data_IF_778770955665
#
_entry.id   IF_778770955665
#
_cell.length_a   1.000
_cell.length_b   1.000
_cell.length_c   1.000
_cell.angle_alpha   90.00
_cell.angle_beta   90.00
_cell.angle_gamma   90.00
#
_symmetry.space_group_name_H-M   'P 1'
#
loop_
_entity.id
_entity.type
_entity.pdbx_description
1 polymer ?
#
# COMPACT_ATOMS: atom_id res chain seq x y z
N UNK A 1 16.25 -4.75 -28.28
CA UNK A 1 14.63 -3.22 -28.62
C UNK A 1 13.68 -3.52 -27.70
N UNK A 2 13.13 -2.98 -27.82
CA UNK A 2 11.41 -2.85 -27.26
C UNK A 2 10.77 -3.84 -27.86
N UNK A 3 10.21 -4.40 -29.09
CA UNK A 3 9.82 -5.21 -29.48
C UNK A 3 10.64 -7.21 -28.75
N UNK A 4 11.78 -7.14 -28.58
CA UNK A 4 12.12 -8.29 -27.66
C UNK A 4 12.28 -8.04 -26.82
N UNK A 5 11.89 -7.09 -25.63
CA UNK A 5 11.81 -7.54 -24.21
C UNK A 5 10.34 -7.17 -23.83
N UNK A 6 9.60 -7.26 -24.34
CA UNK A 6 8.24 -7.35 -24.02
C UNK A 6 7.70 -6.06 -23.65
N UNK A 7 8.31 -4.56 -23.85
CA UNK A 7 7.44 -3.51 -23.61
C UNK A 7 6.34 -2.91 -24.04
N UNK A 8 5.86 -3.92 -25.20
CA UNK A 8 4.70 -3.35 -25.95
C UNK A 8 3.88 -4.39 -25.59
N UNK A 9 4.11 -5.22 -24.70
CA UNK A 9 3.12 -6.25 -24.11
C UNK A 9 2.32 -5.18 -22.64
N UNK A 10 1.10 -5.09 -22.83
CA UNK A 10 0.72 -4.48 -21.86
C UNK A 10 0.65 -4.99 -20.46
N UNK A 11 1.15 -4.21 -19.21
CA UNK A 11 1.64 -5.00 -17.96
C UNK A 11 0.30 -5.48 -17.17
N UNK A 12 -0.21 -6.04 -16.79
CA UNK A 12 -1.03 -6.34 -15.88
C UNK A 12 -0.40 -5.78 -14.63
N UNK A 13 -1.38 -4.85 -13.88
CA UNK A 13 -1.31 -3.86 -13.05
C UNK A 13 -1.95 -4.63 -11.80
N UNK A 14 -1.70 -4.78 -10.15
CA UNK A 14 -3.01 -5.13 -9.69
C UNK A 14 -3.18 -3.85 -8.25
N UNK A 15 -4.29 -3.80 -7.97
CA UNK A 15 -4.69 -2.76 -7.60
C UNK A 15 -5.28 -3.27 -6.17
N UNK A 16 -5.72 -2.70 -5.04
CA UNK A 16 -6.20 -3.32 -3.76
C UNK A 16 -7.25 -2.52 -3.85
N UNK A 17 -8.69 -2.96 -3.60
CA UNK A 17 -9.66 -2.14 -3.43
C UNK A 17 -10.40 -1.68 -2.22
N UNK A 18 -11.07 -0.62 -1.83
CA UNK A 18 -11.57 -0.66 -0.28
C UNK A 18 -12.50 -1.36 -0.07
N UNK A 19 -13.00 -2.62 -0.36
CA UNK A 19 -13.67 -3.36 -0.63
C UNK A 19 -13.69 -4.69 0.45
N UNK A 20 -14.90 -4.32 1.33
CA UNK A 20 -14.80 -4.77 2.80
C UNK A 20 -14.13 -4.69 4.17
N UNK A 21 -13.56 -3.48 3.54
CA UNK A 21 -12.49 -2.99 4.64
C UNK A 21 -13.29 -2.80 6.05
N UNK A 22 -14.14 -2.45 6.16
CA UNK A 22 -14.85 -2.55 7.11
C UNK A 22 -16.20 -3.83 7.58
N UNK A 23 -16.46 -4.40 6.76
CA UNK A 23 -16.86 -5.52 6.91
C UNK A 23 -15.60 -6.81 7.82
N UNK A 24 -16.35 -6.91 8.84
CA UNK A 24 -15.61 -7.77 10.09
C UNK A 24 -16.14 -9.19 10.24
N UNK A 25 -15.56 -10.62 10.72
CA UNK A 25 -16.79 -11.76 10.78
C UNK A 25 -16.94 -11.73 11.83
N UNK A 26 -18.43 -12.69 12.18
CA UNK A 26 -19.11 -12.80 13.25
C UNK A 26 -18.57 -13.81 14.01
N UNK A 27 -17.35 -14.41 13.77
CA UNK A 27 -16.78 -16.04 14.10
C UNK A 27 -15.34 -15.26 14.55
N UNK A 28 -14.05 -15.04 13.56
CA UNK A 28 -13.04 -14.25 14.48
C UNK A 28 -12.63 -13.64 12.96
N UNK A 29 -11.77 -12.48 13.86
CA UNK A 29 -11.16 -11.56 13.00
C UNK A 29 -9.84 -11.88 14.05
N UNK A 30 -8.63 -11.75 13.00
CA UNK A 30 -7.11 -11.34 13.07
C UNK A 30 -7.33 -9.53 12.32
N UNK A 31 -6.91 -9.07 12.93
CA UNK A 31 -6.15 -7.78 12.34
C UNK A 31 -4.71 -7.10 12.33
N UNK A 32 -4.18 -6.71 11.45
CA UNK A 32 -3.01 -5.75 11.79
C UNK A 32 -3.08 -4.43 11.28
N UNK A 33 -2.63 -3.75 12.31
CA UNK A 33 -2.94 -2.16 11.58
C UNK A 33 -1.10 -1.68 11.97
N UNK A 34 -0.27 -1.31 10.49
CA UNK A 34 0.37 -0.93 10.45
C UNK A 34 0.24 0.48 10.21
N UNK A 35 1.24 1.58 11.15
CA UNK A 35 1.42 2.85 11.12
C UNK A 35 2.95 3.37 10.03
N UNK A 36 2.94 3.95 9.81
CA UNK A 36 4.11 3.92 8.90
C UNK A 36 4.74 5.12 9.97
N UNK A 37 6.44 5.01 10.34
CA UNK A 37 7.20 5.70 10.89
C UNK A 37 6.61 6.04 11.91
N UNK A 38 5.78 5.58 13.00
CA UNK A 38 5.15 5.65 14.07
C UNK A 38 6.15 5.17 15.13
N UNK A 39 6.53 6.31 15.60
CA UNK A 39 7.75 5.83 16.98
C UNK A 39 7.08 5.50 18.13
N UNK A 40 7.82 4.36 19.11
CA UNK A 40 7.25 4.28 20.29
C UNK A 40 7.35 5.69 21.63
N UNK A 41 8.28 6.25 21.34
CA UNK A 41 8.92 7.46 22.35
C UNK A 41 7.46 8.34 21.77
N UNK A 42 6.84 8.64 20.57
CA UNK A 42 5.96 9.66 20.20
C UNK A 42 4.36 9.21 21.59
N UNK A 43 4.24 7.61 20.58
CA UNK A 43 3.27 6.89 21.39
C UNK A 43 3.92 7.11 23.31
N UNK A 44 4.53 7.02 23.65
CA UNK A 44 5.17 7.22 25.41
C UNK A 44 4.41 8.25 25.48
N UNK A 45 4.45 9.01 24.85
CA UNK A 45 5.04 11.26 25.00
C UNK A 45 3.23 11.34 24.78
N UNK A 46 2.51 10.52 24.16
CA UNK A 46 1.35 10.86 23.52
C UNK A 46 0.54 10.14 24.89
N UNK A 47 0.67 9.20 25.88
CA UNK A 47 0.01 8.47 26.47
C UNK A 47 0.10 9.24 27.80
N UNK A 48 1.35 9.99 28.09
CA UNK A 48 1.90 10.73 29.00
C UNK A 48 0.66 12.14 29.18
N UNK A 49 0.94 12.86 28.25
CA UNK A 49 0.17 13.94 27.54
C UNK A 49 -1.06 13.98 27.69
N UNK A 50 -1.22 12.66 27.57
CA UNK A 50 -3.42 12.15 27.41
C UNK A 50 -3.62 11.00 28.29
N UNK A 51 -3.93 11.22 29.19
CA UNK A 51 -3.52 9.86 30.18
C UNK A 51 -5.52 9.28 30.12
N UNK A 52 -6.01 10.02 29.58
CA UNK A 52 -7.44 9.11 28.92
C UNK A 52 -7.27 8.09 27.95
N UNK A 53 -6.46 8.48 27.35
CA UNK A 53 -6.00 7.20 25.75
C UNK A 53 -5.66 5.59 26.67
N UNK A 54 -5.02 6.06 27.70
CA UNK A 54 -4.57 4.23 28.62
C UNK A 54 -5.82 3.72 28.82
N UNK A 55 -7.50 4.04 28.83
CA UNK A 55 -8.58 3.22 28.99
C UNK A 55 -8.90 3.19 27.74
N UNK A 56 -8.67 3.38 26.62
CA UNK A 56 -9.14 2.96 25.17
C UNK A 56 -7.65 1.91 25.30
N UNK A 57 -6.69 2.12 25.74
CA UNK A 57 -5.73 0.85 25.25
C UNK A 57 -5.53 -0.17 26.03
N UNK A 58 -6.45 -0.29 26.87
CA UNK A 58 -6.61 -0.70 28.30
C UNK A 58 -6.29 -2.65 27.98
N UNK A 59 -7.00 -3.27 26.93
CA UNK A 59 -6.98 -4.38 26.63
C UNK A 59 -6.24 -4.47 25.86
N UNK A 60 -4.92 -3.78 25.15
CA UNK A 60 -3.87 -4.00 24.97
C UNK A 60 -2.40 -4.26 25.59
N UNK A 61 -1.70 -4.81 24.97
CA UNK A 61 -0.48 -5.33 25.06
C UNK A 61 0.91 -4.43 24.70
N UNK A 62 1.10 -3.52 25.35
CA UNK A 62 2.00 -2.17 24.97
C UNK A 62 3.76 -2.69 25.10
N UNK A 63 4.67 -2.70 23.91
CA UNK A 63 5.73 -3.68 24.10
C UNK A 63 7.15 -2.05 23.55
N UNK A 64 7.03 -1.60 25.01
CA UNK A 64 7.78 -0.47 24.75
C UNK A 64 9.08 0.04 24.01
N UNK A 65 9.98 -1.60 23.68
CA UNK A 65 10.94 -1.67 23.28
C UNK A 65 11.19 -2.68 22.64
N UNK A 66 10.34 -2.19 21.33
CA UNK A 66 10.17 -3.13 20.33
C UNK A 66 11.13 -2.06 19.14
N UNK A 67 12.11 -2.81 18.60
CA UNK A 67 12.45 -1.91 17.23
C UNK A 67 11.86 -2.43 15.69
N UNK A 68 11.54 -1.66 14.89
CA UNK A 68 11.46 -1.87 13.44
C UNK A 68 12.90 -2.92 12.96
N UNK A 69 11.92 -3.71 11.81
CA UNK A 69 13.10 -5.20 11.45
C UNK A 69 14.09 -4.19 10.45
N UNK A 70 13.52 -3.08 9.82
CA UNK A 70 13.99 -3.18 8.37
C UNK A 70 13.57 -1.24 8.67
N UNK A 71 14.21 -0.37 8.01
CA UNK A 71 14.31 1.42 7.79
C UNK A 71 13.77 1.64 6.61
N UNK A 72 12.94 0.23 5.87
CA UNK A 72 12.83 0.63 4.30
C UNK A 72 11.02 -0.15 4.52
N UNK A 73 9.87 0.69 4.67
CA UNK A 73 8.37 0.37 4.40
C UNK A 73 8.43 -1.28 3.49
N UNK A 74 8.91 -1.45 2.19
CA UNK A 74 8.90 -2.60 1.46
C UNK A 74 9.06 -3.64 2.25
N UNK A 75 10.66 -3.98 2.66
CA UNK A 75 11.37 -4.83 3.35
C UNK A 75 10.66 -5.35 4.60
N UNK A 76 10.11 -4.36 5.39
CA UNK A 76 9.39 -3.99 6.97
C UNK A 76 7.97 -4.98 6.54
N UNK A 77 7.77 -4.42 5.70
CA UNK A 77 5.82 -5.34 5.15
C UNK A 77 6.26 -6.54 4.97
N UNK A 78 7.29 -7.21 3.80
CA UNK A 78 7.43 -8.15 3.64
C UNK A 78 7.96 -8.91 4.90
N UNK A 79 8.71 -8.93 5.66
CA UNK A 79 9.17 -9.36 6.89
C UNK A 79 7.95 -9.95 7.42
N UNK A 80 7.35 -8.61 7.72
CA UNK A 80 5.80 -8.96 8.97
C UNK A 80 4.92 -10.32 8.51
N UNK A 81 5.08 -9.96 7.26
CA UNK A 81 4.20 -11.04 6.59
C UNK A 81 4.63 -12.27 5.81
N UNK A 82 5.83 -12.48 6.54
CA UNK A 82 6.32 -13.85 6.01
C UNK A 82 7.40 -14.07 7.23
N UNK A 83 7.98 -13.55 7.81
CA UNK A 83 8.75 -13.70 8.77
C UNK A 83 10.32 -14.34 8.29
N UNK A 84 10.19 -14.02 7.22
CA UNK A 84 11.88 -14.22 6.36
C UNK A 84 12.64 -13.13 5.80
N UNK A 85 13.79 -12.87 6.06
CA UNK A 85 14.79 -12.34 5.47
C UNK A 85 14.99 -11.82 4.81
N UNK A 86 15.76 -10.61 4.07
CA UNK A 86 15.77 -10.46 2.32
C UNK A 86 17.26 -10.81 2.54
N UNK A 87 17.90 -11.88 2.54
CA UNK A 87 19.44 -12.12 2.50
C UNK A 87 20.23 -11.11 1.00
N UNK A 88 19.54 -10.70 0.27
CA UNK A 88 19.79 -10.32 -0.81
C UNK A 88 21.13 -11.09 -1.73
N UNK A 89 20.37 -12.99 -1.59
CA UNK A 89 20.53 -13.54 -2.58
C UNK A 89 20.15 -14.04 -3.50
N UNK A 90 19.05 -13.16 -4.00
CA UNK A 90 18.01 -13.29 -4.58
C UNK A 90 17.56 -12.10 -5.45
N UNK A 91 16.76 -12.04 -6.59
CA UNK A 91 16.39 -10.14 -7.02
C UNK A 91 15.68 -10.08 -5.68
N UNK A 92 15.33 -8.87 -5.97
CA UNK A 92 14.21 -8.23 -4.64
C UNK A 92 12.75 -8.61 -5.00
N UNK A 93 12.68 -8.49 -6.52
CA UNK A 93 11.31 -8.77 -6.96
C UNK A 93 11.13 -10.41 -6.95
N UNK A 94 12.30 -11.32 -6.91
CA UNK A 94 11.51 -12.79 -6.58
C UNK A 94 11.31 -13.13 -4.80
N UNK A 95 11.86 -12.32 -4.35
CA UNK A 95 11.62 -12.48 -2.88
C UNK A 95 10.18 -12.26 -2.41
N UNK A 96 9.67 -10.73 -3.28
CA UNK A 96 8.42 -9.97 -3.27
C UNK A 96 7.94 -11.07 -3.32
N UNK A 97 7.87 -11.55 -4.91
CA UNK A 97 6.90 -12.45 -5.33
C UNK A 97 6.12 -13.69 -4.33
N UNK A 98 7.53 -14.28 -3.50
CA UNK A 98 7.39 -15.41 -2.92
C UNK A 98 6.97 -15.15 -1.12
N UNK A 99 7.06 -13.91 -1.27
CA UNK A 99 6.47 -13.26 0.15
C UNK A 99 4.76 -13.10 0.03
N UNK A 100 4.16 -12.69 -1.15
CA UNK A 100 2.69 -12.80 -1.46
C UNK A 100 2.46 -14.04 -1.65
N UNK A 101 2.81 -15.06 -2.29
CA UNK A 101 2.41 -16.21 -3.01
C UNK A 101 2.52 -17.11 -2.42
N UNK A 102 3.65 -17.42 -1.62
CA UNK A 102 4.06 -18.58 -0.44
C UNK A 102 4.10 -18.51 0.78
N UNK A 103 3.74 -17.13 1.54
CA UNK A 103 4.19 -17.19 2.71
C UNK A 103 3.49 -17.87 3.42
N UNK A 104 4.52 -18.39 4.86
CA UNK A 104 3.64 -19.77 5.65
C UNK A 104 2.59 -18.83 6.46
N UNK A 105 2.64 -17.53 6.72
CA UNK A 105 1.19 -16.70 7.25
C UNK A 105 0.04 -17.26 6.63
N UNK A 106 0.26 -17.35 5.14
CA UNK A 106 -1.00 -17.49 4.10
C UNK A 106 -1.40 -18.92 4.28
N UNK A 107 -0.44 -19.76 4.69
CA UNK A 107 -1.02 -21.11 4.14
C UNK A 107 -1.37 -21.39 5.63
N UNK A 108 -0.99 -21.04 6.76
CA UNK A 108 -1.79 -21.54 7.97
C UNK A 108 -3.49 -20.75 8.33
N UNK A 109 -3.23 -19.38 7.34
CA UNK A 109 -4.66 -18.41 7.49
C UNK A 109 -5.61 -19.28 6.92
N UNK A 110 -5.55 -20.04 5.37
CA UNK A 110 -6.27 -20.37 4.61
C UNK A 110 -6.27 -21.47 5.36
N UNK A 111 -5.39 -22.65 6.05
CA UNK A 111 -5.68 -23.71 6.56
C UNK A 111 -6.84 -23.97 7.89
N UNK A 112 -6.72 -22.51 8.60
CA UNK A 112 -8.10 -22.35 9.63
C UNK A 112 -8.99 -21.95 8.40
N UNK A 113 -9.53 -21.84 7.30
CA UNK A 113 -10.48 -21.40 6.90
C UNK A 113 -10.70 -19.58 6.68
N UNK A 114 -9.66 -18.63 6.94
CA UNK A 114 -9.92 -17.17 7.04
C UNK A 114 -9.59 -16.76 5.46
N UNK A 115 -10.82 -15.63 5.02
CA UNK A 115 -10.19 -14.61 4.29
C UNK A 115 -9.09 -13.80 4.49
N UNK A 116 -8.10 -13.83 3.41
CA UNK A 116 -7.59 -12.45 4.19
C UNK A 116 -7.28 -11.41 2.77
N UNK A 117 -7.65 -10.07 3.65
CA UNK A 117 -7.80 -8.76 2.62
C UNK A 117 -6.31 -7.66 3.29
N UNK A 118 -6.02 -7.15 1.67
CA UNK A 118 -4.86 -6.80 2.30
C UNK A 118 -5.21 -4.82 1.76
N UNK A 119 -4.83 -3.93 2.57
CA UNK A 119 -5.31 -2.73 2.35
C UNK A 119 -3.67 -2.20 2.74
N UNK A 120 -2.95 -1.91 1.54
CA UNK A 120 -2.12 -0.92 1.75
C UNK A 120 -2.05 -0.30 0.31
N UNK A 121 -1.13 0.49 0.29
CA UNK A 121 -0.58 1.95 -1.21
C UNK A 121 -0.34 0.85 -2.68
N UNK A 122 0.06 -0.40 -2.03
CA UNK A 122 0.60 -1.07 -3.42
C UNK A 122 1.49 -2.38 -3.08
N UNK A 123 0.55 -3.65 -3.75
CA UNK A 123 0.66 -4.92 -3.86
C UNK A 123 2.65 -4.68 -4.57
N UNK A 124 3.77 -5.06 -3.90
CA UNK A 124 5.06 -5.02 -4.22
C UNK A 124 5.46 -6.03 -5.13
N UNK A 125 4.63 -7.18 -5.43
CA UNK A 125 4.80 -8.46 -6.26
C UNK A 125 4.50 -7.82 -7.93
N UNK A 126 5.06 -8.69 -8.66
CA UNK A 126 5.40 -8.77 -10.34
C UNK A 126 4.28 -9.98 -10.60
N UNK A 127 3.84 -10.74 -9.75
CA UNK A 127 3.25 -11.78 -10.40
C UNK A 127 1.77 -12.01 -10.64
N UNK A 128 1.23 -11.75 -11.35
CA UNK A 128 -0.34 -11.50 -11.61
C UNK A 128 -1.04 -12.22 -10.56
N UNK A 129 -0.88 -13.69 -10.57
CA UNK A 129 -1.67 -15.00 -10.14
C UNK A 129 -1.40 -14.39 -8.34
N UNK A 130 -0.42 -13.50 -7.84
CA UNK A 130 -0.97 -12.81 -6.16
C UNK A 130 -2.70 -12.53 -5.83
N UNK A 131 -3.30 -11.89 -6.87
CA UNK A 131 -4.50 -11.30 -7.01
C UNK A 131 -5.06 -12.58 -6.37
N UNK A 132 -5.40 -13.71 -6.93
CA UNK A 132 -5.91 -15.25 -6.35
C UNK A 132 -6.00 -15.16 -4.74
N UNK A 133 -4.82 -14.67 -4.38
CA UNK A 133 -4.65 -15.49 -2.88
C UNK A 133 -5.52 -14.70 -2.14
N UNK A 134 -5.75 -13.88 -2.18
CA UNK A 134 -6.53 -12.40 -1.45
C UNK A 134 -7.99 -12.01 -2.09
N UNK A 135 -8.84 -11.38 -1.17
CA UNK A 135 -10.41 -11.24 -1.10
C UNK A 135 -10.53 -9.87 -1.71
N UNK A 136 -9.73 -8.82 -1.72
CA UNK A 136 -9.66 -7.41 -2.15
C UNK A 136 -8.31 -6.83 -3.18
N UNK A 137 -7.71 -8.01 -3.59
CA UNK A 137 -6.91 -7.45 -4.64
C UNK A 137 -7.58 -7.84 -6.05
N UNK A 138 -7.42 -6.91 -7.46
CA UNK A 138 -7.98 -7.25 -8.58
C UNK A 138 -6.81 -7.09 -9.23
N UNK A 139 -6.70 -7.56 -10.94
CA UNK A 139 -6.34 -7.08 -12.02
C UNK A 139 -7.14 -5.87 -12.64
N UNK A 140 -6.15 -5.04 -12.84
CA UNK A 140 -6.10 -3.97 -13.82
C UNK A 140 -5.77 -3.36 -14.45
N UNK A 141 -6.28 -3.17 -15.82
CA UNK A 141 -6.13 -2.60 -16.79
C UNK A 141 -5.77 -1.16 -17.05
N UNK A 142 -4.07 -0.50 -17.06
CA UNK A 142 -3.77 0.18 -16.91
C UNK A 142 -3.59 1.15 -18.48
N UNK A 143 -4.38 2.41 -19.10
CA UNK A 143 -4.30 2.37 -20.23
C UNK A 143 -3.97 4.31 -20.36
N UNK A 144 -2.83 4.81 -21.03
CA UNK A 144 -2.99 6.37 -21.18
C UNK A 144 -4.06 6.61 -21.38
N UNK A 145 -4.82 7.84 -21.10
CA UNK A 145 -5.60 9.21 -20.81
C UNK A 145 -6.03 9.43 -22.78
N UNK A 146 -4.79 9.33 -23.30
CA UNK A 146 -4.05 10.54 -24.07
C UNK A 146 -2.96 10.06 -24.58
N UNK A 147 -2.97 9.09 -25.82
CA UNK A 147 -1.27 8.81 -26.08
C UNK A 147 -0.87 9.97 -26.96
N UNK A 148 -1.27 11.26 -28.04
CA UNK A 148 -0.73 11.92 -28.17
C UNK A 148 0.05 12.88 -26.81
N UNK A 149 -0.68 12.60 -25.50
CA UNK A 149 0.42 13.66 -24.70
C UNK A 149 1.13 12.47 -24.33
N UNK A 150 0.66 11.00 -24.10
CA UNK A 150 1.80 10.44 -24.04
C UNK A 150 3.55 10.15 -24.60
N UNK A 151 2.80 9.99 -25.85
CA UNK A 151 3.97 10.64 -26.66
C UNK A 151 4.81 11.57 -26.63
N UNK A 152 4.27 12.95 -26.32
CA UNK A 152 4.98 14.20 -26.26
C UNK A 152 6.08 13.81 -24.83
N UNK A 153 4.94 13.07 -23.90
CA UNK A 153 6.28 13.22 -22.42
C UNK A 153 7.13 11.91 -22.80
N UNK A 154 7.57 10.76 -23.74
CA UNK A 154 8.05 9.79 -23.90
C UNK A 154 9.56 10.92 -25.02
N UNK A 155 8.70 11.76 -25.75
CA UNK A 155 9.80 12.62 -26.83
C UNK A 155 10.48 13.33 -26.07
N UNK A 156 9.61 13.72 -24.98
CA UNK A 156 10.82 14.69 -23.89
C UNK A 156 11.76 13.89 -22.97
N UNK A 157 11.68 12.96 -22.76
CA UNK A 157 12.50 11.77 -22.26
C UNK A 157 13.47 11.36 -23.04
N UNK A 158 13.28 11.14 -24.19
CA UNK A 158 14.11 10.93 -25.16
C UNK A 158 14.86 12.37 -25.29
N UNK A 159 14.53 13.75 -26.03
CA UNK A 159 15.37 14.86 -25.98
C UNK A 159 15.91 14.92 -24.76
N UNK A 160 15.76 14.81 -23.49
CA UNK A 160 16.57 14.96 -22.36
C UNK A 160 17.63 14.28 -22.71
N UNK A 161 17.74 13.00 -22.93
CA UNK A 161 18.68 12.02 -22.99
C UNK A 161 19.86 12.58 -23.77
N UNK A 162 19.31 12.44 -25.49
CA UNK A 162 19.91 12.66 -26.56
C UNK A 162 20.39 14.49 -26.90
N UNK A 163 19.55 15.35 -27.00
CA UNK A 163 20.08 16.58 -27.12
C UNK A 163 20.97 17.30 -26.66
N UNK A 164 22.24 18.15 -27.06
CA UNK A 164 22.47 18.68 -26.45
C UNK A 164 22.38 19.67 -25.02
N UNK A 165 23.47 20.12 -24.32
CA UNK A 165 23.16 20.33 -22.85
C UNK A 165 22.39 21.55 -22.69
N UNK A 166 22.02 22.58 -23.68
CA UNK A 166 21.76 23.82 -23.19
C UNK A 166 20.06 23.65 -23.82
N UNK A 167 20.27 22.68 -24.73
CA UNK A 167 18.51 22.11 -25.20
C UNK A 167 18.28 21.17 -24.08
N UNK A 168 18.55 20.69 -23.10
CA UNK A 168 17.99 19.51 -22.03
C UNK A 168 16.44 20.89 -21.31
N UNK A 169 16.84 21.48 -21.13
CA UNK A 169 16.01 22.55 -19.83
C UNK A 169 14.39 22.31 -20.61
N UNK A 170 14.73 22.11 -22.33
CA UNK A 170 13.35 21.95 -22.72
C UNK A 170 12.32 20.84 -22.90
N UNK A 171 13.08 19.96 -22.48
CA UNK A 171 12.82 18.71 -22.81
C UNK A 171 12.96 17.92 -20.76
N UNK A 172 12.53 18.43 -20.04
CA UNK A 172 12.80 18.20 -18.24
C UNK A 172 10.80 17.37 -18.49
N UNK A 173 11.03 16.46 -17.93
CA UNK A 173 9.86 16.03 -17.91
C UNK A 173 9.75 15.11 -16.04
N UNK A 174 8.73 15.09 -15.60
CA UNK A 174 8.39 14.57 -14.38
C UNK A 174 7.72 13.19 -14.31
N UNK A 175 7.86 12.23 -13.13
CA UNK A 175 7.31 11.08 -13.18
C UNK A 175 5.74 11.52 -13.23
N UNK A 176 5.20 12.32 -12.38
CA UNK A 176 3.70 12.47 -11.49
C UNK A 176 3.14 13.16 -13.23
N UNK A 177 4.03 13.30 -14.50
CA UNK A 177 3.17 13.57 -15.59
C UNK A 177 2.80 12.62 -16.44
N UNK A 178 3.70 11.45 -15.86
CA UNK A 178 3.49 10.01 -16.71
C UNK A 178 2.16 9.56 -15.92
N UNK A 179 2.30 9.91 -14.44
CA UNK A 179 1.05 9.39 -13.88
C UNK A 179 -0.43 9.93 -13.88
N UNK A 180 -0.37 11.19 -14.04
CA UNK A 180 -1.40 11.75 -14.86
C UNK A 180 -2.12 11.44 -16.06
N UNK A 181 -1.26 10.95 -16.42
CA UNK A 181 -1.87 10.13 -17.85
C UNK A 181 -2.30 8.71 -18.26
N UNK A 182 -2.37 8.23 -16.64
CA UNK A 182 -2.57 6.72 -16.23
C UNK A 182 -4.17 6.94 -16.28
N UNK A 183 -4.99 5.89 -16.75
CA UNK A 183 -6.14 5.64 -16.35
C UNK A 183 -5.92 4.05 -15.63
N UNK A 184 -6.83 3.69 -14.72
CA UNK A 184 -6.74 2.63 -14.14
C UNK A 184 -8.41 1.63 -14.13
N UNK A 185 -8.41 0.77 -14.91
CA UNK A 185 -10.02 0.06 -14.29
C UNK A 185 -9.59 -1.20 -13.93
N UNK A 186 -10.42 -0.90 -12.90
CA UNK A 186 -10.55 -2.63 -11.81
C UNK A 186 -11.03 -3.07 -12.72
N UNK A 187 -10.68 -5.28 -13.28
CA UNK A 187 -11.60 -5.70 -13.46
C UNK A 187 -12.40 -6.29 -12.08
N UNK A 188 -13.88 -6.40 -12.08
CA UNK A 188 -13.95 -7.13 -11.21
C UNK A 188 -14.66 -6.73 -10.20
N UNK A 189 -14.31 -5.53 -9.72
CA UNK A 189 -15.07 -4.38 -8.68
C UNK A 189 -15.11 -3.13 -9.15
N UNK A 190 -16.24 -2.60 -8.57
CA UNK A 190 -16.68 -0.65 -9.02
C UNK A 190 -16.05 -0.54 -7.65
N UNK A 191 -15.81 -0.69 -6.27
CA UNK A 191 -15.24 -0.39 -5.18
C UNK A 191 -13.99 0.62 -5.35
N UNK A 192 -14.05 1.47 -4.59
CA UNK A 192 -12.44 2.33 -5.17
C UNK A 192 -11.74 1.59 -4.75
N UNK A 193 -10.33 2.25 -4.95
CA UNK A 193 -8.86 2.07 -4.89
C UNK A 193 -8.72 2.29 -3.55
N UNK A 194 -7.74 1.78 -2.54
CA UNK A 194 -7.32 1.67 -0.98
C UNK A 194 -6.71 2.74 -1.43
N UNK A 195 -6.18 3.69 -0.29
CA UNK A 195 -5.18 4.74 -0.37
C UNK A 195 -4.46 4.75 1.48
N UNK A 196 -3.58 4.70 1.61
CA UNK A 196 -3.20 4.85 3.05
C UNK A 196 -3.24 5.76 3.67
N UNK A 197 -4.24 7.02 3.31
CA UNK A 197 -4.23 8.36 3.63
C UNK A 197 -5.37 7.85 5.06
N UNK A 198 -4.80 8.81 6.08
CA UNK A 198 -5.05 8.37 7.72
C UNK A 198 -6.19 9.48 8.05
N UNK A 199 -6.85 10.34 6.62
CA UNK A 199 -8.02 10.79 7.05
C UNK A 199 -9.12 10.65 6.58
N UNK A 200 -8.49 9.87 5.42
CA UNK A 200 -9.74 9.16 4.01
C UNK A 200 -10.24 7.98 5.18
N UNK A 201 -9.19 7.34 5.46
CA UNK A 201 -9.59 6.10 6.44
C UNK A 201 -10.55 6.05 7.68
N UNK A 202 -10.37 7.03 8.49
CA UNK A 202 -10.69 7.96 9.80
C UNK A 202 -12.37 8.11 9.06
N UNK A 203 -12.50 8.86 7.77
CA UNK A 203 -13.32 9.46 7.23
C UNK A 203 -14.87 8.54 6.60
N UNK A 204 -13.54 7.52 6.39
CA UNK A 204 -14.57 6.20 5.84
C UNK A 204 -14.89 5.54 7.03
N UNK A 205 -14.34 5.24 8.07
CA UNK A 205 -14.54 4.36 9.26
C UNK A 205 -15.56 5.51 9.98
N UNK A 206 -16.09 5.75 10.20
CA UNK A 206 -16.62 6.87 10.93
C UNK A 206 -18.16 7.17 10.04
N UNK A 207 -18.06 6.68 8.51
CA UNK A 207 -18.74 6.87 7.84
C UNK A 207 -20.23 5.21 7.58
N UNK A 208 -19.38 4.84 7.43
CA UNK A 208 -19.78 3.24 6.79
C UNK A 208 -19.68 2.66 8.21
N UNK A 209 -18.83 2.82 9.60
CA UNK A 209 -18.67 2.11 10.88
C UNK A 209 -18.20 0.62 10.69
N UNK A 210 -18.36 -0.30 11.87
CA UNK A 210 -17.77 -1.29 11.27
C UNK A 210 -18.89 -2.22 11.71
N UNK A 211 -19.20 -2.90 10.59
CA UNK A 211 -20.48 -4.13 10.15
C UNK A 211 -19.90 -5.84 10.58
N UNK A 212 -20.49 -6.36 11.03
CA UNK A 212 -20.27 -7.57 11.79
C UNK A 212 -21.59 -8.20 11.23
N UNK A 213 -20.83 -8.68 9.17
CA UNK A 213 -21.51 -9.07 8.74
C UNK A 213 -21.22 -10.44 7.97
N UNK A 214 -19.84 -10.83 8.08
CA UNK A 214 -19.29 -11.62 7.27
C UNK A 214 -19.41 -12.74 8.19
N UNK A 215 -19.67 -14.37 7.80
CA UNK A 215 -19.73 -15.66 8.11
C UNK A 215 -18.38 -16.25 8.14
N UNK A 216 -17.46 -16.04 6.96
CA UNK A 216 -15.80 -16.66 7.26
C UNK A 216 -15.34 -15.44 7.92
N UNK A 217 -14.12 -16.35 8.69
CA UNK A 217 -13.14 -15.82 9.54
C UNK A 217 -12.34 -14.80 8.54
N UNK A 218 -11.85 -13.39 9.24
CA UNK A 218 -11.57 -12.58 8.45
C UNK A 218 -9.94 -11.96 8.70
N UNK A 219 -8.91 -12.16 7.95
CA UNK A 219 -7.50 -11.80 8.41
C UNK A 219 -7.20 -10.11 7.48
N UNK A 220 -7.53 -9.01 8.60
CA UNK A 220 -7.02 -7.87 7.44
C UNK A 220 -5.74 -7.28 7.64
N UNK A 221 -4.89 -7.15 7.08
CA UNK A 221 -3.86 -6.49 6.89
C UNK A 221 -4.16 -5.02 6.56
N UNK A 222 -3.81 -3.83 7.72
CA UNK A 222 -3.90 -2.75 7.28
C UNK A 222 -2.74 -1.71 7.18
N UNK A 223 -2.51 -1.27 5.95
CA UNK A 223 -1.02 -0.22 6.33
C UNK A 223 -1.60 1.25 5.52
N UNK A 224 -1.15 1.80 6.81
CA UNK A 224 -2.11 3.60 6.98
C UNK A 224 -0.48 4.34 6.74
N UNK A 225 -0.94 5.56 6.32
CA UNK A 225 0.52 6.29 6.35
C UNK A 225 1.57 7.17 7.67
N UNK A 226 0.29 6.79 8.80
CA UNK A 226 0.79 6.76 9.97
C UNK A 226 1.54 8.41 10.44
N UNK A 227 2.58 8.33 10.93
CA UNK A 227 3.64 9.12 11.07
C UNK A 227 4.42 10.01 10.00
N UNK A 228 4.33 9.20 8.77
CA UNK A 228 5.30 9.06 7.47
C UNK A 228 5.54 10.89 6.89
N UNK A 229 6.50 11.39 6.60
CA UNK A 229 6.28 12.63 5.93
C UNK A 229 5.70 12.22 4.45
N UNK A 230 5.16 13.36 3.50
CA UNK A 230 5.08 14.89 4.44
C UNK A 230 3.96 14.90 4.90
N UNK A 231 4.35 15.77 6.07
CA UNK A 231 3.75 16.38 7.34
C UNK A 231 2.42 17.29 7.07
N UNK A 232 1.96 16.40 6.32
CA UNK A 232 0.38 17.64 5.86
C UNK A 232 -0.69 17.69 7.04
N UNK A 233 -1.09 17.44 8.37
CA UNK A 233 -1.44 17.36 9.02
C UNK A 233 -1.10 18.15 10.70
N UNK A 234 -1.80 19.40 10.98
CA UNK A 234 -1.39 20.07 12.10
C UNK A 234 -1.83 18.95 13.25
N UNK A 235 -1.47 19.59 14.56
CA UNK A 235 -1.86 18.98 15.91
C UNK A 235 -3.59 19.08 16.04
N UNK A 236 -4.18 19.79 15.26
CA UNK A 236 -5.58 19.56 15.40
C UNK A 236 -6.47 18.92 14.22
N UNK A 237 -5.28 18.02 13.10
CA UNK A 237 -5.52 17.35 12.06
C UNK A 237 -6.02 18.04 11.01
N UNK A 238 -6.05 19.26 11.22
CA UNK A 238 -6.05 20.13 9.72
C UNK A 238 -5.57 20.16 8.57
N UNK A 239 -5.82 20.02 7.92
CA UNK A 239 -4.45 19.83 6.50
C UNK A 239 -4.00 21.36 6.46
N UNK A 240 -2.63 21.39 6.34
CA UNK A 240 -1.36 21.96 5.96
C UNK A 240 -1.08 21.95 4.81
N UNK A 241 -1.29 23.06 3.82
CA UNK A 241 -0.52 22.97 2.70
C UNK A 241 1.13 23.62 2.84
N UNK A 242 1.27 22.49 2.08
CA UNK A 242 2.93 22.87 2.35
C UNK A 242 3.71 22.63 4.12
N UNK A 243 3.01 22.05 4.65
CA UNK A 243 4.15 21.65 6.21
C UNK A 243 5.33 21.04 5.60
N UNK A 244 6.55 21.48 6.03
CA UNK A 244 8.23 21.24 6.47
C UNK A 244 8.27 20.50 7.78
#
# INVERSE_FOLDING_TARGET
TALTNGALIPKVHLHISEENEFNMSSDENFVIFVLDTADSREFTSLLEDHPEYRDIFADFTYFENMMGNYSCTMNAVAYILSGEWFENQEPLADYLNDVYMNSPLWEELWSRGYQIDLYEDDIRAQDDSVADNFGNVYHTTVRPNSYLELAKEELKLVGFRYAPYDLKRYCETREIYFDALQVSEPDGTTAGIFTEDNMAFKEALLENGVVMDQEQKNFKFIHLEGAHAPFIYGGDMEYVPGGD
#
